data_IF_945433440173
#
_entry.id   IF_945433440173
#
_cell.length_a   1.000
_cell.length_b   1.000
_cell.length_c   1.000
_cell.angle_alpha   90.00
_cell.angle_beta   90.00
_cell.angle_gamma   90.00
#
_symmetry.space_group_name_H-M   'P 1'
#
loop_
_entity.id
_entity.type
_entity.pdbx_description
1 polymer ?
#
# COMPACT_ATOMS: atom_id res chain seq x y z
N UNK A 1 -21.60 19.73 7.68
CA UNK A 1 -21.14 18.48 6.63
C UNK A 1 -22.66 17.84 6.78
N UNK A 2 -23.41 17.50 4.80
CA UNK A 2 -24.60 16.30 5.12
C UNK A 2 -24.18 15.18 6.12
N UNK A 3 -25.77 15.08 6.65
CA UNK A 3 -25.43 13.59 7.58
C UNK A 3 -25.14 12.71 6.63
N UNK A 4 -24.05 12.03 6.78
CA UNK A 4 -23.79 10.57 6.29
C UNK A 4 -24.99 9.83 6.18
N UNK A 5 -25.44 9.34 5.16
CA UNK A 5 -26.36 8.22 4.83
C UNK A 5 -26.20 7.19 5.48
N UNK A 6 -24.49 6.30 5.69
CA UNK A 6 -24.00 5.31 6.27
C UNK A 6 -24.43 5.54 7.80
N UNK A 7 -25.27 4.74 9.06
CA UNK A 7 -24.93 4.19 9.90
C UNK A 7 -23.56 3.86 10.50
N UNK A 8 -23.04 4.18 11.50
CA UNK A 8 -21.81 3.45 12.20
C UNK A 8 -22.41 2.20 12.63
N UNK A 9 -21.32 1.26 12.32
CA UNK A 9 -21.62 0.03 13.51
C UNK A 9 -20.71 -0.60 14.35
N UNK A 10 -21.31 -0.92 15.19
CA UNK A 10 -20.61 -1.25 16.29
C UNK A 10 -20.67 -3.16 16.85
N UNK A 11 -19.83 -3.58 16.85
CA UNK A 11 -19.90 -4.88 16.98
C UNK A 11 -18.44 -5.62 18.13
N UNK A 12 -18.74 -6.60 18.62
CA UNK A 12 -17.73 -7.08 19.46
C UNK A 12 -16.97 -8.24 18.62
N UNK A 13 -15.61 -8.34 18.50
CA UNK A 13 -14.29 -9.10 18.07
C UNK A 13 -13.10 -9.22 18.73
N UNK A 14 -13.26 -10.81 18.41
CA UNK A 14 -11.41 -11.48 19.08
C UNK A 14 -10.72 -10.71 18.70
N UNK A 15 -9.56 -10.10 18.65
CA UNK A 15 -8.03 -9.84 18.01
C UNK A 15 -7.02 -11.40 17.68
N UNK A 16 -7.09 -11.27 16.47
CA UNK A 16 -6.68 -12.67 16.02
C UNK A 16 -5.35 -12.75 15.27
N UNK A 17 -4.06 -13.58 15.44
CA UNK A 17 -2.95 -13.38 14.85
C UNK A 17 -3.43 -13.96 13.23
N UNK A 18 -3.35 -12.72 12.15
CA UNK A 18 -3.47 -13.20 10.98
C UNK A 18 -2.80 -14.70 10.55
N UNK A 19 -3.10 -15.42 9.95
CA UNK A 19 -2.18 -16.79 9.11
C UNK A 19 -1.54 -16.44 8.27
N UNK A 20 -0.44 -16.25 8.62
CA UNK A 20 0.99 -15.69 7.95
C UNK A 20 2.41 -15.22 8.58
N UNK A 21 3.34 -14.58 8.12
CA UNK A 21 4.69 -14.45 8.43
C UNK A 21 4.87 -12.97 8.48
N UNK A 22 3.68 -12.44 8.37
CA UNK A 22 3.72 -11.01 9.09
C UNK A 22 3.70 -10.31 10.15
N UNK A 23 3.17 -11.35 11.01
CA UNK A 23 2.41 -11.10 12.48
C UNK A 23 1.27 -9.82 12.76
N UNK A 24 0.41 -10.13 11.81
CA UNK A 24 -0.85 -9.32 12.23
C UNK A 24 -1.48 -9.58 13.21
N UNK A 25 -1.94 -8.82 13.66
CA UNK A 25 -3.48 -8.63 14.57
C UNK A 25 -4.29 -7.95 13.96
N UNK A 26 -5.41 -9.16 13.70
CA UNK A 26 -6.69 -8.28 12.76
C UNK A 26 -8.12 -8.28 13.69
N UNK A 27 -9.19 -8.15 13.38
CA UNK A 27 -10.52 -8.05 14.00
C UNK A 27 -11.08 -8.55 12.94
N UNK A 28 -12.16 -9.43 12.49
CA UNK A 28 -12.79 -10.02 11.46
C UNK A 28 -14.61 -9.29 11.29
N UNK A 29 -14.77 -8.43 10.25
CA UNK A 29 -16.00 -8.28 10.31
C UNK A 29 -17.01 -9.19 10.38
N UNK A 30 -18.22 -8.72 11.00
CA UNK A 30 -19.62 -9.81 11.10
C UNK A 30 -20.62 -9.69 10.26
N UNK A 31 -19.75 -8.47 9.23
CA UNK A 31 -20.87 -8.08 7.81
C UNK A 31 -20.07 -7.58 6.81
N UNK A 32 -20.83 -7.81 6.12
CA UNK A 32 -20.05 -7.61 4.64
C UNK A 32 -20.41 -5.72 4.17
N UNK A 33 -19.41 -4.56 3.98
CA UNK A 33 -19.89 -3.64 4.22
C UNK A 33 -20.30 -3.33 3.06
N UNK A 34 -20.39 -3.92 2.01
CA UNK A 34 -20.78 -3.63 0.36
C UNK A 34 -22.24 -3.44 0.61
N UNK A 35 -22.68 -4.35 1.43
CA UNK A 35 -24.56 -4.74 1.59
C UNK A 35 -24.78 -3.42 3.01
N UNK A 36 -23.67 -3.62 3.63
CA UNK A 36 -24.29 -2.59 4.71
C UNK A 36 -24.07 -0.80 4.81
N UNK A 37 -23.25 -0.57 3.97
CA UNK A 37 -22.83 0.64 3.11
C UNK A 37 -22.68 1.09 1.68
N UNK A 38 -24.52 1.70 1.31
CA UNK A 38 -24.02 1.97 0.02
C UNK A 38 -22.99 3.01 -0.20
N UNK A 39 -22.58 4.08 0.20
CA UNK A 39 -22.43 4.91 -0.06
C UNK A 39 -20.55 4.92 0.84
N UNK A 40 -19.32 4.74 -0.01
CA UNK A 40 -18.19 4.22 0.35
C UNK A 40 -17.02 5.09 -0.60
N UNK A 41 -15.93 5.45 0.17
CA UNK A 41 -14.46 5.74 -0.80
C UNK A 41 -13.65 4.60 -0.73
N UNK A 42 -13.72 3.44 -1.73
CA UNK A 42 -13.34 2.14 -1.56
C UNK A 42 -13.40 1.64 -0.20
N UNK A 43 -12.34 0.75 0.37
CA UNK A 43 -12.48 0.19 2.01
C UNK A 43 -12.21 1.17 2.91
N UNK A 44 -12.21 2.50 3.11
CA UNK A 44 -12.06 3.38 3.80
C UNK A 44 -13.10 3.28 4.93
N UNK A 45 -12.72 3.57 5.77
CA UNK A 45 -13.62 3.70 7.44
C UNK A 45 -12.62 4.70 8.65
N UNK A 46 -13.34 4.60 9.76
CA UNK A 46 -12.88 5.49 10.98
C UNK A 46 -13.99 5.41 11.86
N UNK A 47 -13.40 5.50 12.82
CA UNK A 47 -14.11 5.06 14.44
C UNK A 47 -13.06 4.62 14.91
N UNK A 48 -13.60 3.79 16.26
CA UNK A 48 -12.40 3.08 17.86
C UNK A 48 -12.72 1.90 17.87
N UNK A 49 -11.77 1.83 18.33
CA UNK A 49 -11.43 0.12 19.07
C UNK A 49 -11.61 0.54 20.62
N UNK A 50 -12.26 0.00 21.47
CA UNK A 50 -12.42 0.06 22.99
C UNK A 50 -12.19 1.49 23.17
N UNK A 51 -12.83 2.73 22.38
CA UNK A 51 -12.52 4.26 22.44
C UNK A 51 -11.53 5.11 22.23
N UNK A 52 -10.52 4.01 21.57
CA UNK A 52 -9.40 4.45 20.66
C UNK A 52 -9.48 4.94 19.44
N UNK A 53 -9.24 5.87 18.88
CA UNK A 53 -9.82 6.42 17.82
C UNK A 53 -8.96 6.16 16.46
N UNK A 54 -9.18 5.40 15.39
CA UNK A 54 -8.60 5.23 14.14
C UNK A 54 -9.29 5.49 13.02
N UNK A 55 -8.27 5.92 11.82
CA UNK A 55 -9.06 6.33 10.49
C UNK A 55 -7.62 5.39 9.77
N UNK A 56 -8.79 4.30 8.93
CA UNK A 56 -7.53 3.28 8.34
C UNK A 56 -8.44 2.05 7.30
N UNK A 57 -8.34 1.20 7.06
CA UNK A 57 -9.12 1.13 5.41
C UNK A 57 -9.17 -0.51 6.01
N UNK A 58 -10.24 -1.49 5.21
CA UNK A 58 -10.84 -2.83 5.61
C UNK A 58 -9.74 -3.72 4.67
N UNK A 59 -9.23 -4.78 4.98
CA UNK A 59 -8.90 -5.49 3.75
C UNK A 59 -9.97 -6.62 3.70
N UNK A 60 -9.99 -7.15 2.07
CA UNK A 60 -10.53 -8.81 1.93
C UNK A 60 -9.61 -10.18 1.85
N UNK A 61 -10.26 -10.90 3.12
CA UNK A 61 -9.89 -12.02 2.83
C UNK A 61 -9.34 -12.55 1.76
N UNK A 62 -8.06 -13.54 2.10
CA UNK A 62 -7.44 -14.35 0.97
C UNK A 62 -8.71 -15.40 0.53
N UNK A 63 -8.97 -15.70 -0.03
CA UNK A 63 -9.87 -16.46 -0.84
C UNK A 63 -11.61 -16.20 -0.43
N UNK A 64 -11.95 -15.18 -0.91
CA UNK A 64 -13.27 -14.43 -0.25
C UNK A 64 -13.59 -14.84 0.96
N UNK A 65 -15.05 -14.42 1.19
CA UNK A 65 -16.26 -14.78 1.88
C UNK A 65 -15.55 -13.69 3.36
N UNK A 66 -15.44 -12.26 3.28
CA UNK A 66 -15.17 -11.83 4.17
C UNK A 66 -14.25 -10.38 4.29
N UNK A 67 -14.39 -9.51 5.59
CA UNK A 67 -13.58 -8.60 5.48
C UNK A 67 -12.22 -8.63 7.06
N UNK A 68 -11.56 -7.85 7.30
CA UNK A 68 -10.95 -8.02 8.79
C UNK A 68 -10.42 -6.31 8.45
N UNK A 69 -10.22 -5.57 10.19
CA UNK A 69 -9.61 -4.49 10.52
C UNK A 69 -8.38 -5.25 10.89
N UNK A 70 -6.81 -4.28 10.35
CA UNK A 70 -6.07 -4.50 10.88
C UNK A 70 -5.94 -3.78 11.94
N UNK A 71 -5.75 -3.98 13.25
CA UNK A 71 -5.53 -3.37 14.40
C UNK A 71 -3.71 -3.47 14.61
N UNK A 72 -3.26 -2.45 14.35
CA UNK A 72 -2.38 -1.95 14.11
C UNK A 72 -1.68 -1.51 15.85
N UNK A 73 -0.07 -1.49 15.92
CA UNK A 73 1.02 -1.76 17.45
C UNK A 73 -0.26 -0.35 18.13
N UNK A 74 -0.25 0.79 17.55
CA UNK A 74 -0.85 2.08 18.13
C UNK A 74 -2.23 1.40 18.70
N UNK A 75 -3.33 1.13 17.27
CA UNK A 75 -4.19 0.92 18.13
C UNK A 75 -4.80 -0.39 19.15
N UNK A 76 -3.31 -1.11 19.35
CA UNK A 76 -3.17 -1.90 20.07
C UNK A 76 -3.24 -1.44 21.84
N UNK A 77 -2.27 -0.85 21.52
CA UNK A 77 -1.61 0.04 22.73
C UNK A 77 -2.81 0.67 22.90
N UNK A 78 -3.48 1.55 22.59
CA UNK A 78 -4.45 2.69 22.53
C UNK A 78 -5.80 2.24 23.78
N UNK A 79 -6.32 1.00 22.77
CA UNK A 79 -7.30 0.00 22.83
C UNK A 79 -7.10 -0.70 24.52
N UNK A 80 -5.59 -0.67 24.82
CA UNK A 80 -5.46 -1.62 25.23
C UNK A 80 -5.70 -3.12 25.57
N UNK A 81 -5.21 -3.25 24.10
CA UNK A 81 -5.93 -5.08 23.48
C UNK A 81 -4.34 -5.62 23.07
N UNK A 82 -4.78 -7.16 23.15
CA UNK A 82 -3.50 -7.88 22.56
C UNK A 82 -4.64 -8.76 21.93
N UNK A 83 -3.45 -9.60 21.32
CA UNK A 83 -4.32 -11.37 20.32
C UNK A 83 -4.79 -11.62 21.56
N UNK A 84 -6.28 -12.40 21.47
CA UNK A 84 -6.96 -12.95 22.15
C UNK A 84 -7.83 -12.33 22.90
N UNK A 85 -7.66 -10.66 22.93
CA UNK A 85 -8.58 -9.78 23.55
C UNK A 85 -9.66 -9.82 22.94
N UNK A 86 -10.75 -9.72 23.63
CA UNK A 86 -12.20 -9.03 22.69
C UNK A 86 -12.51 -7.95 23.10
N UNK A 87 -12.55 -6.96 21.68
CA UNK A 87 -12.43 -5.73 21.59
C UNK A 87 -13.93 -5.43 21.47
N UNK A 88 -14.51 -4.05 21.68
CA UNK A 88 -15.74 -3.49 20.80
C UNK A 88 -15.12 -2.78 19.93
N UNK A 89 -15.80 -2.49 18.45
CA UNK A 89 -15.16 -2.00 17.30
C UNK A 89 -16.29 -0.89 16.87
N UNK A 90 -16.82 0.95 16.85
CA UNK A 90 -17.68 1.10 16.29
C UNK A 90 -17.04 1.53 14.86
N UNK A 91 -17.31 1.52 13.92
CA UNK A 91 -16.45 2.01 12.73
C UNK A 91 -17.89 2.81 11.63
N UNK A 92 -17.47 3.68 10.82
CA UNK A 92 -18.07 3.90 9.19
C UNK A 92 -17.17 4.35 8.35
N UNK A 93 -18.15 4.29 7.30
CA UNK A 93 -17.04 4.71 5.93
C UNK A 93 -16.59 6.01 5.91
N UNK A 94 -15.11 6.12 5.56
CA UNK A 94 -14.65 7.47 5.71
C UNK A 94 -14.66 7.84 4.60
N UNK A 95 -15.97 9.31 4.19
CA UNK A 95 -15.86 10.17 2.93
C UNK A 95 -15.23 10.82 2.99
N UNK A 96 -14.46 10.99 3.67
CA UNK A 96 -13.72 12.81 3.85
C UNK A 96 -12.10 12.28 3.07
N UNK A 97 -11.82 13.64 2.33
CA UNK A 97 -10.95 13.67 1.79
C UNK A 97 -9.56 13.47 2.60
N UNK A 98 -8.22 12.89 1.79
CA UNK A 98 -7.07 12.76 2.64
C UNK A 98 -6.50 13.61 1.76
N UNK A 99 -6.20 14.67 2.49
CA UNK A 99 -4.82 15.25 1.58
C UNK A 99 -3.67 15.34 2.52
N UNK A 100 -2.96 14.45 1.76
CA UNK A 100 -1.56 14.75 3.02
C UNK A 100 -0.50 15.84 2.00
N UNK A 101 -0.75 16.83 1.56
CA UNK A 101 -0.13 17.78 0.32
C UNK A 101 0.62 17.04 0.04
N UNK A 102 1.67 17.89 -0.86
CA UNK A 102 3.06 17.59 -1.55
C UNK A 102 3.61 18.08 -0.98
N UNK A 103 4.54 17.15 -0.42
CA UNK A 103 5.99 17.30 0.33
C UNK A 103 6.67 18.82 0.11
N UNK A 104 6.74 19.66 0.57
CA UNK A 104 7.64 21.18 -0.08
C UNK A 104 8.61 20.90 -0.91
N UNK A 105 10.00 20.04 -0.54
CA UNK A 105 11.30 19.81 -1.55
C UNK A 105 10.34 19.31 -2.81
N UNK A 106 9.23 18.52 -2.75
CA UNK A 106 8.91 17.84 -4.03
C UNK A 106 8.32 18.65 -4.70
N UNK A 107 7.84 19.85 -4.30
CA UNK A 107 7.00 20.90 -5.45
C UNK A 107 8.00 21.14 -6.42
N UNK A 108 8.80 22.09 -6.18
CA UNK A 108 9.90 22.77 -7.35
C UNK A 108 10.27 21.37 -8.32
N UNK A 109 10.17 20.37 -7.95
CA UNK A 109 10.67 19.12 -9.41
C UNK A 109 9.28 18.96 -9.81
N UNK A 110 7.90 18.62 -9.13
CA UNK A 110 6.46 18.24 -9.73
C UNK A 110 6.03 19.65 -10.40
N UNK A 111 6.47 20.86 -10.71
CA UNK A 111 6.53 22.24 -11.48
C UNK A 111 6.59 21.92 -12.50
N UNK A 112 8.49 21.50 -12.72
CA UNK A 112 8.64 21.91 -13.68
C UNK A 112 8.77 20.31 -15.12
N UNK A 113 8.32 19.21 -14.37
CA UNK A 113 8.26 17.95 -14.77
C UNK A 113 6.80 17.92 -14.60
N UNK A 114 5.70 17.57 -15.55
CA UNK A 114 4.51 17.17 -16.18
C UNK A 114 4.36 15.82 -16.15
N UNK A 115 5.21 14.91 -16.69
CA UNK A 115 5.66 13.77 -16.63
C UNK A 115 5.46 12.87 -15.06
N UNK A 116 6.61 13.60 -14.26
CA UNK A 116 6.30 13.33 -13.20
C UNK A 116 5.22 13.93 -12.23
N UNK A 117 5.33 14.76 -12.25
CA UNK A 117 3.57 15.57 -11.75
C UNK A 117 2.30 14.56 -11.82
N UNK A 118 2.36 13.66 -13.08
CA UNK A 118 0.92 12.95 -13.03
C UNK A 118 1.16 11.89 -12.41
N UNK A 119 2.81 11.29 -12.70
CA UNK A 119 3.08 9.62 -11.78
C UNK A 119 2.78 9.95 -10.32
N UNK A 120 3.46 11.00 -9.83
CA UNK A 120 3.32 11.75 -8.37
C UNK A 120 1.45 11.58 -7.98
N UNK A 121 0.67 12.06 -8.93
CA UNK A 121 -0.85 12.17 -8.49
C UNK A 121 -1.57 10.58 -8.99
N UNK A 122 -0.86 9.81 -9.40
CA UNK A 122 -1.52 8.06 -9.35
C UNK A 122 -0.94 7.69 -8.44
N UNK A 123 -0.26 7.86 -7.14
CA UNK A 123 -0.18 7.23 -6.34
C UNK A 123 -1.52 7.29 -4.96
N UNK A 124 -0.92 6.35 -4.28
CA UNK A 124 -2.44 5.90 -3.62
C UNK A 124 -2.36 6.48 -2.33
N UNK A 125 -3.35 7.19 -1.59
CA UNK A 125 -3.03 8.21 -0.21
C UNK A 125 -2.27 7.92 1.09
N UNK A 126 -2.00 6.25 0.76
CA UNK A 126 -1.02 5.97 1.99
C UNK A 126 0.09 6.03 1.19
N UNK A 127 0.62 5.73 -0.25
CA UNK A 127 1.60 6.23 -0.41
C UNK A 127 2.51 7.28 -0.62
N UNK A 128 1.28 8.26 -1.02
CA UNK A 128 1.43 9.84 -0.67
C UNK A 128 1.82 10.04 1.20
N UNK A 129 0.93 9.34 1.57
CA UNK A 129 1.61 9.85 3.38
C UNK A 129 2.53 9.26 3.73
N UNK A 130 3.24 8.13 3.13
CA UNK A 130 4.35 7.48 3.02
C UNK A 130 5.71 8.15 2.68
N UNK A 131 4.90 8.82 1.66
CA UNK A 131 6.36 9.73 0.78
C UNK A 131 6.36 11.18 1.60
N UNK A 132 5.21 11.77 2.40
CA UNK A 132 5.75 12.56 3.14
C UNK A 132 5.67 12.21 4.81
N UNK A 133 5.72 11.68 5.08
CA UNK A 133 6.34 10.78 6.33
C UNK A 133 8.01 10.67 5.78
N UNK A 134 8.00 10.09 5.01
CA UNK A 134 9.69 9.89 4.63
C UNK A 134 10.36 10.93 4.20
N UNK A 135 10.01 12.10 3.88
CA UNK A 135 10.49 13.20 3.89
C UNK A 135 10.98 14.63 5.01
N UNK A 136 9.68 14.29 6.01
CA UNK A 136 9.75 14.58 7.28
C UNK A 136 10.59 14.34 8.28
N UNK A 137 11.31 13.19 7.97
CA UNK A 137 12.13 12.57 9.19
C UNK A 137 13.75 13.13 8.79
N UNK A 138 14.32 13.38 8.17
CA UNK A 138 15.46 14.32 8.25
C UNK A 138 15.39 15.67 9.10
N UNK A 139 16.42 15.77 9.16
CA UNK A 139 16.77 16.64 10.74
C UNK A 139 17.49 17.65 10.13
N UNK A 140 18.24 17.63 9.05
CA UNK A 140 19.19 18.51 8.61
C UNK A 140 18.68 19.02 6.77
N UNK A 141 18.64 20.20 6.44
CA UNK A 141 18.64 20.47 4.65
C UNK A 141 19.00 19.46 4.47
N UNK A 142 20.18 19.31 4.41
CA UNK A 142 21.33 18.03 3.18
C UNK A 142 20.78 17.00 3.54
N UNK A 143 20.43 16.09 4.41
CA UNK A 143 19.97 14.81 4.30
C UNK A 143 18.34 14.92 3.82
N UNK A 144 17.71 16.23 3.67
CA UNK A 144 16.74 16.28 3.17
C UNK A 144 16.65 16.44 1.62
N UNK A 145 17.71 16.88 1.33
CA UNK A 145 18.29 17.04 -0.15
C UNK A 145 18.42 15.78 -0.65
N UNK A 146 19.29 15.04 0.41
CA UNK A 146 19.77 13.58 -0.61
C UNK A 146 18.54 12.85 -0.31
N UNK A 147 17.92 13.02 0.35
CA UNK A 147 16.68 11.90 0.47
C UNK A 147 15.21 12.24 -0.64
N UNK A 148 15.34 13.46 -1.15
CA UNK A 148 14.67 14.11 -2.17
C UNK A 148 15.38 13.44 -3.46
N UNK A 149 16.32 13.65 -3.69
CA UNK A 149 17.19 13.14 -5.01
C UNK A 149 17.13 11.79 -5.39
N UNK A 150 17.34 11.14 -3.99
CA UNK A 150 17.13 9.51 -4.13
C UNK A 150 15.62 8.99 -4.39
N UNK A 151 14.89 9.80 -4.01
CA UNK A 151 13.18 9.25 -4.07
C UNK A 151 12.82 9.59 -5.63
N UNK A 152 13.31 10.98 -6.38
CA UNK A 152 13.45 11.49 -7.14
C UNK A 152 14.23 10.44 -8.32
N UNK A 153 15.29 10.18 -8.52
CA UNK A 153 16.16 9.27 -8.98
C UNK A 153 14.77 7.76 -8.91
N UNK A 154 14.50 7.11 -7.67
CA UNK A 154 13.66 6.03 -8.04
C UNK A 154 12.58 6.25 -8.87
N UNK A 155 11.78 6.90 -8.21
CA UNK A 155 10.76 7.47 -9.52
C UNK A 155 10.91 7.33 -11.13
N UNK A 156 12.07 8.26 -11.28
CA UNK A 156 12.99 8.53 -12.59
C UNK A 156 12.87 7.01 -13.46
N UNK A 157 13.46 5.93 -12.69
CA UNK A 157 14.02 4.63 -12.68
C UNK A 157 13.19 4.12 -13.18
N UNK A 158 11.76 3.98 -12.32
CA UNK A 158 10.31 2.93 -12.83
C UNK A 158 9.94 3.86 -14.14
N UNK A 159 9.71 5.09 -13.96
CA UNK A 159 9.32 5.76 -14.91
C UNK A 159 9.73 4.75 -16.48
N UNK A 160 11.06 5.56 -16.56
CA UNK A 160 11.89 4.77 -17.78
C UNK A 160 11.52 3.28 -17.92
N UNK A 161 11.31 2.31 -16.87
CA UNK A 161 11.06 0.75 -16.35
C UNK A 161 10.10 0.67 -16.89
N UNK A 162 8.97 1.68 -16.62
CA UNK A 162 7.39 0.94 -17.27
C UNK A 162 7.03 1.30 -18.82
N UNK A 163 8.07 1.55 -19.65
CA UNK A 163 8.49 2.18 -20.49
C UNK A 163 9.55 1.06 -21.31
N UNK A 164 10.72 0.90 -20.89
CA UNK A 164 11.62 0.00 -21.54
C UNK A 164 11.96 -1.05 -20.04
N UNK A 165 11.63 -2.48 -19.96
CA UNK A 165 11.84 -3.16 -19.72
C UNK A 165 13.48 -3.32 -18.75
N UNK A 166 13.49 -3.09 -17.66
CA UNK A 166 15.10 -2.90 -17.04
C UNK A 166 15.94 -3.72 -17.04
N UNK A 167 17.50 -3.69 -17.62
CA UNK A 167 18.36 -4.55 -18.11
C UNK A 167 18.80 -5.84 -16.91
N UNK A 168 17.89 -5.81 -15.81
CA UNK A 168 18.41 -6.40 -14.51
C UNK A 168 16.97 -7.07 -14.75
N UNK A 169 15.78 -7.17 -14.89
CA UNK A 169 15.51 -8.01 -15.65
C UNK A 169 14.78 -8.71 -17.05
N UNK A 170 15.56 -8.15 -17.89
CA UNK A 170 15.62 -8.90 -18.95
C UNK A 170 17.07 -10.01 -19.06
N UNK A 171 17.91 -9.71 -18.15
CA UNK A 171 18.91 -11.06 -18.07
C UNK A 171 18.12 -12.08 -17.45
N UNK A 172 17.50 -11.74 -16.96
CA UNK A 172 16.57 -12.87 -15.38
C UNK A 172 15.60 -13.54 -16.58
N UNK A 173 14.62 -12.52 -17.18
CA UNK A 173 13.84 -13.39 -18.29
C UNK A 173 14.05 -13.83 -19.44
N UNK A 174 15.90 -13.38 -19.81
CA UNK A 174 16.29 -14.88 -20.86
C UNK A 174 16.13 -16.10 -19.83
N UNK A 175 16.67 -16.21 -18.82
CA UNK A 175 17.06 -17.67 -18.32
C UNK A 175 15.26 -18.07 -17.49
N UNK A 176 14.52 -17.31 -18.10
CA UNK A 176 13.14 -17.87 -17.34
C UNK A 176 11.42 -17.26 -18.52
N UNK A 177 11.80 -18.02 -19.85
CA UNK A 177 10.98 -17.24 -20.47
C UNK A 177 9.15 -17.09 -20.09
N UNK A 178 9.01 -17.96 -19.09
CA UNK A 178 7.62 -17.90 -18.54
C UNK A 178 7.49 -16.93 -17.62
N UNK A 179 8.32 -16.64 -17.02
CA UNK A 179 8.22 -15.39 -16.22
C UNK A 179 8.21 -14.02 -17.23
N UNK A 180 8.95 -14.18 -18.10
CA UNK A 180 8.70 -12.94 -19.28
C UNK A 180 7.06 -12.75 -19.64
N UNK A 181 6.84 -13.61 -20.18
CA UNK A 181 5.47 -13.70 -20.22
C UNK A 181 4.27 -13.38 -19.15
N UNK A 182 4.80 -13.79 -17.76
CA UNK A 182 4.10 -13.17 -16.36
C UNK A 182 4.25 -11.88 -16.58
N UNK A 183 4.94 -11.28 -16.73
CA UNK A 183 5.28 -9.92 -16.83
C UNK A 183 4.65 -9.03 -17.59
N UNK A 184 4.60 -10.21 -18.84
CA UNK A 184 3.52 -8.98 -20.01
C UNK A 184 2.18 -9.39 -19.68
N UNK A 185 2.04 -10.21 -18.80
CA UNK A 185 0.40 -10.24 -18.13
C UNK A 185 0.17 -9.70 -17.04
N UNK A 186 0.83 -8.99 -16.36
CA UNK A 186 0.86 -8.07 -15.26
C UNK A 186 0.52 -7.05 -15.48
N UNK A 187 -0.85 -6.53 -14.68
CA UNK A 187 -0.98 -5.48 -14.95
C UNK A 187 0.01 -3.73 -14.56
N UNK A 188 -0.42 -2.75 -15.25
CA UNK A 188 0.38 -1.57 -15.20
C UNK A 188 1.00 -1.93 -13.68
N UNK A 189 -0.21 -1.65 -12.89
CA UNK A 189 0.12 -1.59 -11.46
C UNK A 189 1.10 -2.72 -10.46
N UNK A 190 0.72 -3.64 -11.25
CA UNK A 190 1.94 -5.03 -10.67
C UNK A 190 3.22 -4.39 -11.35
N UNK A 191 3.58 -4.22 -12.79
CA UNK A 191 4.61 -3.99 -13.13
C UNK A 191 4.87 -2.45 -11.99
N UNK A 192 4.50 -1.45 -11.90
CA UNK A 192 5.26 -0.07 -11.25
C UNK A 192 5.66 -1.12 -9.63
N UNK A 193 4.66 -1.13 -9.28
CA UNK A 193 5.00 -1.89 -7.92
C UNK A 193 6.38 -2.66 -7.69
N UNK A 194 6.51 -3.26 -8.47
CA UNK A 194 7.32 -4.23 -8.78
C UNK A 194 8.81 -3.84 -8.92
N UNK A 195 8.91 -2.52 -10.09
CA UNK A 195 10.03 -1.73 -10.59
C UNK A 195 10.18 -0.63 -9.27
N UNK A 196 9.22 0.13 -8.63
CA UNK A 196 9.47 0.52 -7.30
C UNK A 196 10.41 0.33 -6.25
N UNK A 197 10.15 -1.51 -6.20
CA UNK A 197 10.68 -2.11 -5.02
C UNK A 197 11.73 -1.87 -5.15
N UNK A 198 12.23 -2.77 -6.60
CA UNK A 198 13.34 -2.99 -7.10
C UNK A 198 14.46 -1.83 -6.81
N UNK A 199 14.12 -0.29 -7.73
CA UNK A 199 14.86 0.79 -7.87
C UNK A 199 14.76 1.55 -6.04
N UNK A 200 13.81 0.87 -5.02
CA UNK A 200 14.05 0.81 -3.44
C UNK A 200 15.58 0.86 -2.96
N UNK A 201 16.27 0.08 -3.88
CA UNK A 201 17.52 -0.55 -3.26
C UNK A 201 18.76 0.07 -3.35
N UNK A 202 19.59 0.36 -2.92
CA UNK A 202 20.97 0.91 -3.67
C UNK A 202 21.85 0.49 -4.28
N UNK A 203 22.22 -0.57 -3.43
CA UNK A 203 22.72 -2.40 -3.94
C UNK A 203 22.97 -2.91 -4.88
N UNK A 204 23.57 -3.43 -5.92
CA UNK A 204 23.46 -3.96 -7.12
C UNK A 204 22.92 -5.66 -6.20
N UNK A 205 23.29 -5.65 -5.12
CA UNK A 205 22.54 -7.28 -4.96
C UNK A 205 21.54 -7.50 -4.30
N UNK A 206 21.09 -6.18 -3.52
CA UNK A 206 19.49 -6.26 -3.00
C UNK A 206 18.86 -5.95 -4.05
N UNK A 207 19.08 -5.20 -5.30
CA UNK A 207 18.18 -4.64 -6.54
C UNK A 207 17.95 -6.58 -7.12
N UNK A 208 19.02 -7.00 -7.20
CA UNK A 208 18.79 -8.32 -7.77
C UNK A 208 18.31 -9.25 -7.02
N UNK A 209 18.37 -9.34 -5.75
CA UNK A 209 17.59 -10.23 -4.74
C UNK A 209 16.23 -9.50 -4.75
N UNK A 210 15.65 -8.84 -5.23
CA UNK A 210 13.97 -8.13 -5.71
C UNK A 210 13.73 -8.31 -6.62
N UNK A 211 14.76 -8.10 -7.64
CA UNK A 211 14.54 -8.69 -9.19
C UNK A 211 13.76 -9.72 -9.36
N UNK A 212 14.96 -10.99 -8.63
CA UNK A 212 14.08 -12.35 -8.56
C UNK A 212 12.98 -12.88 -7.78
N UNK A 213 12.83 -12.03 -6.95
CA UNK A 213 11.42 -12.17 -6.58
C UNK A 213 10.14 -11.60 -7.49
N UNK A 214 10.34 -10.38 -8.06
CA UNK A 214 10.01 -10.23 -9.45
C UNK A 214 9.48 -11.36 -10.51
N UNK A 215 10.60 -11.87 -10.57
CA UNK A 215 10.72 -13.36 -11.47
C UNK A 215 9.47 -14.33 -10.80
N UNK A 216 9.55 -14.28 -10.01
CA UNK A 216 8.56 -16.20 -9.15
C UNK A 216 7.41 -15.37 -8.78
N UNK A 217 6.99 -14.05 -9.10
CA UNK A 217 5.70 -13.50 -8.94
C UNK A 217 5.19 -13.65 -10.45
N UNK A 218 6.21 -13.20 -11.42
CA UNK A 218 5.80 -12.84 -12.72
C UNK A 218 5.46 -14.64 -12.74
N UNK A 219 6.17 -15.21 -12.71
CA UNK A 219 5.87 -16.86 -13.03
C UNK A 219 4.41 -17.45 -12.42
N UNK A 220 3.68 -16.96 -11.46
CA UNK A 220 2.75 -17.12 -10.73
C UNK A 220 1.77 -16.82 -11.37
N UNK A 221 1.74 -15.30 -11.98
CA UNK A 221 0.77 -14.71 -13.07
C UNK A 221 0.61 -15.54 -14.42
N UNK A 222 1.88 -15.73 -14.60
CA UNK A 222 1.61 -16.71 -15.60
C UNK A 222 0.80 -18.66 -15.71
N UNK A 223 1.06 -18.74 -14.57
CA UNK A 223 0.76 -20.26 -14.36
C UNK A 223 -0.65 -20.14 -13.74
N UNK A 224 -1.32 -18.88 -13.25
CA UNK A 224 -2.68 -18.75 -12.91
C UNK A 224 -3.57 -18.41 -14.26
N UNK A 225 -2.66 -17.45 -15.55
CA UNK A 225 -3.48 -17.59 -16.64
C UNK A 225 -3.36 -18.95 -17.48
N UNK A 226 -2.42 -19.53 -17.38
CA UNK A 226 -2.63 -21.04 -18.22
C UNK A 226 -4.16 -22.02 -17.45
N UNK A 227 -3.93 -21.71 -16.22
CA UNK A 227 -5.36 -22.60 -15.47
C UNK A 227 -6.41 -21.65 -16.31
#
# INVERSE_FOLDING_TARGET
>A
MPPSKNKPKTFKATLEHLQGNLGWVVAYLPFDPAKVWPERKRLRVRGDVNGHAFRSSLFPKSGGGGFFLLVNKTMQKGAKAAPGSVVTITMEPDLEERDFGVPPTLVPYLKKDRALKKFYDEFSDSAKHDIARYMAEPKTPEALKERTERFLERVMLTMEGEEITPPILVMLFRQNPLAERGWNLMTKVQRRNSLLAIFYYRTPESREKRARKVVEEAVKVAEKKLR
#
